data_IF_923088680739
#
_entry.id   IF_923088680739
#
_cell.length_a   1.000
_cell.length_b   1.000
_cell.length_c   1.000
_cell.angle_alpha   90.00
_cell.angle_beta   90.00
_cell.angle_gamma   90.00
#
_symmetry.space_group_name_H-M   'P 1'
#
loop_
_entity.id
_entity.type
_entity.pdbx_description
1 polymer ?
#
# COMPACT_ATOMS: atom_id res chain seq x y z
N UNK A 1 -19.34 -16.28 21.34
CA UNK A 1 -19.16 -15.06 21.63
C UNK A 1 -18.56 -14.04 22.09
N UNK A 2 -17.82 -13.22 21.32
CA UNK A 2 -16.19 -12.19 21.78
C UNK A 2 -17.05 -11.61 22.87
N UNK A 3 -15.97 -11.95 23.99
CA UNK A 3 -15.65 -11.08 25.05
C UNK A 3 -15.55 -9.89 24.88
N UNK A 4 -16.49 -9.39 25.29
CA UNK A 4 -16.70 -7.55 24.87
C UNK A 4 -16.54 -6.92 26.61
N UNK A 5 -16.17 -7.43 27.76
CA UNK A 5 -16.36 -7.05 28.86
C UNK A 5 -15.22 -6.37 29.16
N UNK A 6 -14.32 -6.33 28.51
CA UNK A 6 -12.40 -5.37 28.58
C UNK A 6 -12.92 -4.15 27.98
N UNK A 7 -13.72 -4.49 26.41
CA UNK A 7 -13.87 -3.24 25.84
C UNK A 7 -14.76 -2.09 26.33
N UNK A 8 -15.68 -2.63 26.91
CA UNK A 8 -16.94 -2.02 27.61
C UNK A 8 -16.19 -0.72 28.62
N UNK A 9 -15.74 -1.60 29.93
CA UNK A 9 -14.66 -1.14 30.61
C UNK A 9 -13.47 -0.18 30.25
N UNK A 10 -13.10 -0.17 29.26
CA UNK A 10 -12.18 0.72 29.08
C UNK A 10 -13.10 1.99 28.20
N UNK A 11 -14.10 1.76 26.99
CA UNK A 11 -14.70 3.04 26.58
C UNK A 11 -15.41 3.80 27.71
N UNK A 12 -16.06 3.34 28.96
CA UNK A 12 -16.21 3.70 30.16
C UNK A 12 -15.34 4.46 31.06
N UNK A 13 -13.61 3.88 30.91
CA UNK A 13 -12.92 4.82 31.51
C UNK A 13 -12.34 6.06 30.67
N UNK A 14 -12.91 6.04 29.48
CA UNK A 14 -12.47 6.95 28.76
C UNK A 14 -13.64 8.03 28.14
N UNK A 15 -14.39 7.75 29.33
CA UNK A 15 -16.06 8.63 29.29
C UNK A 15 -16.60 8.67 27.73
N UNK A 16 -16.64 7.60 27.30
CA UNK A 16 -17.52 7.00 26.22
C UNK A 16 -19.04 6.81 26.40
N UNK A 17 -19.78 7.45 26.10
CA UNK A 17 -21.17 7.05 26.68
C UNK A 17 -21.85 6.28 25.27
N UNK A 18 -22.27 5.14 25.36
CA UNK A 18 -22.91 4.01 24.54
C UNK A 18 -24.34 3.84 24.22
N UNK A 19 -24.28 4.11 22.81
CA UNK A 19 -25.55 4.05 21.93
C UNK A 19 -25.99 3.14 21.10
N UNK A 20 -27.38 2.55 21.03
CA UNK A 20 -27.44 1.91 19.87
C UNK A 20 -27.32 2.37 19.06
N UNK A 21 -26.90 1.58 17.67
CA UNK A 21 -26.23 2.25 16.41
C UNK A 21 -27.99 2.96 15.53
N UNK A 22 -29.04 2.51 15.66
CA UNK A 22 -30.27 3.08 15.25
C UNK A 22 -30.94 4.15 15.86
N UNK A 23 -29.91 4.39 17.12
CA UNK A 23 -30.49 5.65 17.60
C UNK A 23 -29.92 6.55 17.23
N UNK A 24 -28.52 5.79 16.59
CA UNK A 24 -27.58 7.80 16.28
C UNK A 24 -28.61 8.84 15.41
N UNK A 25 -29.23 8.53 14.67
CA UNK A 25 -30.02 10.14 13.68
C UNK A 25 -31.33 10.52 14.97
N UNK A 26 -31.60 9.89 15.65
CA UNK A 26 -32.68 10.69 16.10
C UNK A 26 -31.89 11.38 17.70
N UNK A 27 -31.03 10.46 18.01
CA UNK A 27 -29.65 11.28 18.68
C UNK A 27 -29.57 12.62 18.25
N UNK A 28 -29.10 12.43 17.20
CA UNK A 28 -28.25 13.76 17.04
C UNK A 28 -28.96 14.97 16.41
N UNK A 29 -30.50 14.65 16.15
CA UNK A 29 -31.21 15.75 15.67
C UNK A 29 -31.81 15.81 17.03
N UNK A 30 -32.35 15.26 18.09
CA UNK A 30 -32.32 15.67 19.71
C UNK A 30 -31.32 16.65 20.20
N UNK A 31 -30.35 16.11 20.09
CA UNK A 31 -29.06 16.72 20.78
C UNK A 31 -28.89 18.15 19.35
N UNK A 32 -29.34 18.39 18.10
CA UNK A 32 -29.23 19.82 17.62
C UNK A 32 -29.69 20.44 17.62
N UNK A 33 -31.14 20.37 18.34
CA UNK A 33 -32.53 21.16 18.64
C UNK A 33 -32.24 21.24 20.07
N UNK A 34 -31.67 20.54 20.97
CA UNK A 34 -31.28 21.85 22.40
C UNK A 34 -30.43 22.00 22.48
N UNK A 35 -29.17 22.26 21.34
CA UNK A 35 -28.00 22.74 21.53
C UNK A 35 -28.75 23.95 20.92
N UNK A 36 -29.34 24.26 19.77
CA UNK A 36 -30.07 25.39 19.33
C UNK A 36 -30.90 26.21 20.27
N UNK A 37 -31.27 25.84 20.69
CA UNK A 37 -32.36 25.93 21.75
C UNK A 37 -32.08 26.64 23.01
N UNK A 38 -30.78 26.02 23.38
CA UNK A 38 -29.89 26.75 24.76
C UNK A 38 -28.65 27.84 24.18
N UNK A 39 -28.46 27.78 23.12
CA UNK A 39 -27.62 29.29 22.57
C UNK A 39 -28.08 30.45 21.80
N UNK A 40 -27.50 31.30 21.62
CA UNK A 40 -28.12 32.36 21.42
C UNK A 40 -27.57 32.53 19.53
N UNK A 41 -26.57 31.46 19.33
CA UNK A 41 -25.94 31.22 17.88
C UNK A 41 -26.15 30.02 17.60
N UNK A 42 -26.47 29.47 16.79
CA UNK A 42 -26.45 28.04 16.22
C UNK A 42 -25.14 27.45 16.39
N UNK A 43 -25.13 25.78 16.66
CA UNK A 43 -23.89 25.57 16.98
C UNK A 43 -23.31 24.89 15.63
N UNK A 44 -22.14 25.47 15.62
CA UNK A 44 -21.17 25.06 14.30
C UNK A 44 -20.75 23.63 14.59
N UNK A 45 -21.12 22.84 13.07
CA UNK A 45 -20.73 21.36 13.61
C UNK A 45 -19.68 20.91 12.73
N UNK A 46 -18.57 20.17 12.82
CA UNK A 46 -17.77 20.38 12.02
C UNK A 46 -18.35 18.96 10.90
N UNK A 47 -18.35 18.74 9.58
CA UNK A 47 -19.08 17.45 8.98
C UNK A 47 -18.05 17.01 8.07
N UNK A 48 -17.22 15.48 7.88
CA UNK A 48 -16.79 15.48 6.66
C UNK A 48 -17.48 15.30 5.37
N UNK A 49 -16.63 15.52 4.58
CA UNK A 49 -17.19 15.72 2.92
C UNK A 49 -17.81 14.60 2.47
N UNK A 50 -17.35 13.25 3.23
CA UNK A 50 -18.08 11.94 2.77
C UNK A 50 -19.31 11.80 3.71
N UNK A 51 -19.70 12.44 4.62
CA UNK A 51 -21.12 12.50 5.49
C UNK A 51 -22.31 11.98 4.52
N UNK A 52 -22.77 10.67 4.91
CA UNK A 52 -24.56 10.88 4.22
C UNK A 52 -25.39 11.77 4.19
N UNK A 53 -25.46 11.75 3.06
CA UNK A 53 -26.83 13.09 2.91
C UNK A 53 -28.03 13.37 4.25
N UNK A 54 -28.18 11.80 4.54
CA UNK A 54 -28.94 11.74 5.78
C UNK A 54 -28.65 12.80 7.18
N UNK A 55 -27.12 12.54 7.61
CA UNK A 55 -26.85 13.30 8.29
C UNK A 55 -26.72 14.87 7.85
N UNK A 56 -26.10 14.94 7.17
CA UNK A 56 -25.90 16.48 6.81
C UNK A 56 -26.60 17.06 6.54
N UNK A 57 -28.02 16.82 6.12
CA UNK A 57 -29.21 17.35 6.65
C UNK A 57 -29.96 17.98 7.71
N UNK A 58 -29.28 17.35 9.17
CA UNK A 58 -29.25 17.83 9.94
C UNK A 58 -28.75 19.23 10.50
N UNK A 59 -27.29 19.59 10.06
CA UNK A 59 -26.76 20.48 10.12
C UNK A 59 -26.37 21.38 8.75
N UNK A 60 -27.50 21.21 8.14
CA UNK A 60 -27.50 22.27 6.85
C UNK A 60 -27.04 23.73 6.74
N UNK A 61 -27.85 23.76 8.07
CA UNK A 61 -27.94 25.45 8.47
C UNK A 61 -26.49 25.82 9.06
N UNK A 62 -25.69 25.18 9.46
CA UNK A 62 -24.06 25.60 10.62
C UNK A 62 -22.97 24.96 10.17
N UNK A 63 -23.22 23.62 9.60
CA UNK A 63 -21.88 22.80 9.15
C UNK A 63 -21.02 23.65 8.41
N UNK A 64 -19.75 23.07 8.97
CA UNK A 64 -18.42 22.86 8.25
C UNK A 64 -18.77 22.10 7.73
N UNK A 65 -17.91 21.82 6.29
CA UNK A 65 -18.15 20.44 5.51
C UNK A 65 -16.57 20.62 5.08
N UNK A 66 -15.36 19.88 5.46
CA UNK A 66 -14.09 19.86 4.80
C UNK A 66 -13.74 18.34 4.94
N UNK A 67 -12.63 18.01 4.75
CA UNK A 67 -11.59 17.08 4.86
C UNK A 67 -11.86 16.28 6.37
N UNK A 68 -12.15 15.18 6.88
CA UNK A 68 -12.03 14.85 8.23
C UNK A 68 -10.78 15.12 9.16
N UNK A 69 -10.53 15.42 9.89
CA UNK A 69 -8.98 15.39 10.67
C UNK A 69 -8.58 14.29 10.87
N UNK A 70 -9.15 13.67 11.35
CA UNK A 70 -8.96 12.38 11.63
C UNK A 70 -8.05 11.38 10.34
N UNK A 71 -8.45 11.53 9.14
CA UNK A 71 -7.95 11.21 7.79
C UNK A 71 -6.89 11.86 8.37
N UNK A 72 -6.34 12.86 8.23
CA UNK A 72 -5.06 13.60 8.11
C UNK A 72 -4.27 12.77 9.40
N UNK A 73 -4.60 12.80 10.61
CA UNK A 73 -4.10 12.35 11.88
C UNK A 73 -3.58 10.90 11.41
N UNK A 74 -4.48 9.75 11.48
CA UNK A 74 -3.95 8.94 11.13
C UNK A 74 -3.17 8.47 9.58
N UNK A 75 -3.44 8.77 8.52
CA UNK A 75 -2.83 9.27 7.59
C UNK A 75 -1.43 9.27 7.71
N UNK A 76 -0.73 10.01 8.79
CA UNK A 76 0.98 10.28 9.64
C UNK A 76 0.81 9.36 10.56
N UNK A 77 1.85 7.80 10.15
CA UNK A 77 1.83 6.57 11.08
C UNK A 77 3.03 7.34 12.35
N UNK A 78 2.75 7.13 13.95
CA UNK A 78 3.33 6.96 14.47
C UNK A 78 4.79 6.08 14.57
N UNK A 79 5.77 6.33 15.25
CA UNK A 79 6.63 5.33 15.53
C UNK A 79 6.01 3.85 15.83
N UNK A 80 5.77 3.49 16.61
CA UNK A 80 4.86 2.59 17.11
C UNK A 80 4.24 1.65 15.88
N UNK A 81 3.43 2.64 15.51
CA UNK A 81 2.55 1.67 13.80
C UNK A 81 3.70 1.72 12.92
N UNK A 82 4.52 2.35 12.53
CA UNK A 82 5.60 2.12 11.70
C UNK A 82 6.31 1.31 11.93
N UNK A 83 6.40 0.95 13.28
CA UNK A 83 7.13 -0.55 13.53
C UNK A 83 5.99 -1.52 13.26
N UNK A 84 4.89 -1.44 13.60
CA UNK A 84 4.19 -2.19 13.23
C UNK A 84 4.25 -2.83 11.50
N UNK A 85 4.13 -1.38 10.94
CA UNK A 85 3.91 -1.87 9.43
C UNK A 85 5.00 -3.07 9.20
N UNK A 86 6.29 -2.47 9.37
CA UNK A 86 7.56 -2.96 9.08
C UNK A 86 7.64 -4.28 9.76
N UNK A 87 7.79 -4.48 10.70
CA UNK A 87 6.89 -6.08 11.14
C UNK A 87 6.08 -7.20 10.61
N UNK A 88 5.40 -6.39 9.68
CA UNK A 88 4.46 -6.81 9.19
C UNK A 88 4.36 -7.15 8.11
N UNK A 89 4.94 -6.47 6.79
CA UNK A 89 5.44 -6.55 5.70
C UNK A 89 6.98 -7.29 5.73
N UNK A 90 7.46 -8.03 6.60
CA UNK A 90 8.76 -8.68 6.48
C UNK A 90 7.85 -10.11 6.74
N UNK A 91 7.19 -10.62 7.50
CA UNK A 91 6.16 -11.62 7.52
C UNK A 91 5.14 -12.36 6.60
N UNK A 92 4.55 -11.17 5.76
CA UNK A 92 3.83 -10.98 4.67
C UNK A 92 4.65 -11.31 3.50
N UNK A 93 5.80 -10.81 3.16
CA UNK A 93 7.39 -10.63 2.04
C UNK A 93 7.65 -12.37 2.30
N UNK A 94 7.64 -12.80 3.73
CA UNK A 94 7.90 -14.32 3.81
C UNK A 94 7.09 -15.40 3.76
N UNK A 95 5.74 -14.68 3.68
CA UNK A 95 4.83 -15.88 3.29
C UNK A 95 4.77 -15.86 1.44
N UNK A 96 4.71 -14.64 1.22
CA UNK A 96 4.81 -14.54 -0.27
C UNK A 96 5.91 -14.96 -1.23
N UNK A 97 7.28 -15.28 -0.92
CA UNK A 97 8.08 -15.85 -0.86
C UNK A 97 8.28 -17.50 -1.26
N UNK A 98 7.86 -17.65 0.24
CA UNK A 98 7.15 -19.38 0.25
C UNK A 98 6.56 -19.99 -0.55
N UNK A 99 5.53 -19.15 -1.07
CA UNK A 99 4.97 -19.21 -2.15
C UNK A 99 5.18 -19.10 -3.56
N UNK A 100 5.60 -17.80 -3.87
CA UNK A 100 6.60 -18.23 -4.85
C UNK A 100 7.41 -19.42 -5.18
N UNK A 101 8.22 -19.85 -4.28
CA UNK A 101 8.83 -20.64 -4.54
C UNK A 101 8.01 -22.23 -4.85
N UNK A 102 6.79 -22.50 -4.01
CA UNK A 102 6.31 -23.31 -4.03
C UNK A 102 5.45 -23.32 -5.48
N UNK A 103 5.33 -22.37 -6.51
CA UNK A 103 4.65 -21.75 -7.37
C UNK A 103 5.54 -22.20 -8.32
N UNK A 104 6.74 -21.59 -8.25
CA UNK A 104 7.58 -22.21 -9.51
C UNK A 104 8.02 -23.18 -9.06
N UNK A 105 8.46 -24.17 -8.10
CA UNK A 105 8.65 -25.62 -8.42
C UNK A 105 7.23 -26.19 -9.65
N UNK A 106 6.19 -26.19 -8.59
CA UNK A 106 4.77 -27.38 -9.01
C UNK A 106 4.52 -26.69 -10.98
N UNK A 107 4.80 -25.05 -11.38
CA UNK A 107 4.41 -25.02 -12.40
C UNK A 107 5.80 -25.94 -13.07
N UNK A 108 6.94 -26.02 -13.08
CA UNK A 108 7.83 -26.32 -13.69
C UNK A 108 7.81 -27.86 -13.80
N UNK A 109 7.56 -28.58 -12.71
CA UNK A 109 6.65 -30.10 -12.64
C UNK A 109 5.60 -30.00 -13.39
N UNK A 110 4.96 -29.03 -14.34
CA UNK A 110 3.57 -29.62 -15.14
C UNK A 110 2.21 -29.76 -14.66
N UNK A 111 2.44 -29.17 -13.26
CA UNK A 111 0.89 -29.08 -12.25
C UNK A 111 0.31 -28.10 -12.77
N UNK A 112 -1.26 -28.35 -12.94
CA UNK A 112 -1.67 -26.92 -13.03
C UNK A 112 -2.79 -26.43 -11.86
N UNK A 113 -3.20 -25.20 -12.40
CA UNK A 113 -3.59 -24.89 -10.70
C UNK A 113 -4.51 -23.79 -11.61
N UNK A 114 -5.89 -24.06 -10.93
CA UNK A 114 -7.15 -22.74 -11.36
C UNK A 114 -6.33 -21.74 -10.69
N UNK A 115 -6.91 -20.19 -11.16
CA UNK A 115 -7.02 -18.93 -10.61
C UNK A 115 -7.40 -19.18 -8.77
N UNK A 116 -8.57 -19.74 -8.40
CA UNK A 116 -9.17 -19.66 -6.91
C UNK A 116 -7.97 -20.87 -6.14
N UNK A 117 -7.81 -21.70 -6.52
CA UNK A 117 -6.68 -22.59 -6.20
C UNK A 117 -5.40 -22.26 -5.32
N UNK A 118 -4.88 -21.12 -6.49
CA UNK A 118 -3.45 -20.12 -5.92
C UNK A 118 -4.13 -19.15 -5.18
N UNK A 119 -5.32 -18.24 -5.34
CA UNK A 119 -5.56 -18.03 -4.01
C UNK A 119 -5.35 -18.25 -2.70
N UNK A 120 -6.63 -19.25 -2.70
CA UNK A 120 -6.82 -20.12 -1.51
C UNK A 120 -5.24 -20.25 -1.04
N UNK A 121 -3.93 -20.98 -1.85
CA UNK A 121 -3.06 -21.08 -1.45
C UNK A 121 -2.31 -20.23 -0.76
N UNK A 122 -1.75 -19.34 -1.24
CA UNK A 122 -1.28 -17.76 -0.52
C UNK A 122 -2.08 -17.23 0.73
N UNK A 123 -3.06 -17.32 0.66
CA UNK A 123 -4.00 -16.93 1.71
C UNK A 123 -3.78 -18.02 2.98
N UNK A 124 -3.68 -19.50 2.80
CA UNK A 124 -3.80 -20.74 3.93
C UNK A 124 -1.99 -20.00 4.22
N UNK A 125 -0.68 -19.67 3.27
CA UNK A 125 0.35 -19.56 3.76
C UNK A 125 0.40 -18.01 4.45
N UNK A 126 0.07 -17.24 3.94
CA UNK A 126 -0.07 -16.00 5.23
C UNK A 126 -1.07 -16.49 6.48
N UNK A 127 -2.02 -17.20 6.55
CA UNK A 127 -2.98 -17.36 7.70
C UNK A 127 -1.84 -18.33 8.85
N UNK A 128 -0.76 -18.85 8.18
CA UNK A 128 -0.02 -19.84 8.66
C UNK A 128 1.25 -19.14 9.59
N UNK A 129 1.51 -17.52 9.43
CA UNK A 129 2.60 -16.88 9.71
C UNK A 129 1.74 -16.21 11.68
N UNK A 130 2.96 -15.86 11.90
CA UNK A 130 2.01 -15.51 13.05
C UNK A 130 1.78 -14.37 13.15
N UNK A 131 0.73 -13.74 14.39
CA UNK A 131 0.05 -12.78 14.30
C UNK A 131 -1.16 -12.38 12.89
N UNK A 132 -1.55 -13.35 11.79
CA UNK A 132 -2.46 -13.48 10.98
C UNK A 132 -3.27 -12.57 11.75
N UNK A 133 -4.08 -11.25 11.21
CA UNK A 133 -5.22 -11.21 11.26
C UNK A 133 -5.14 -10.43 12.80
N UNK A 134 -4.17 -10.42 13.44
CA UNK A 134 -3.70 -9.70 14.41
C UNK A 134 -3.51 -8.09 14.50
N UNK A 135 -4.91 -7.48 15.34
CA UNK A 135 -5.35 -5.64 15.88
C UNK A 135 -3.91 -4.71 15.76
N UNK A 136 -2.74 -5.58 15.40
CA UNK A 136 -1.78 -4.70 16.27
C UNK A 136 -0.32 -4.04 15.22
N UNK A 137 -0.16 -5.36 14.07
CA UNK A 137 0.90 -5.19 13.32
C UNK A 137 0.88 -3.87 12.11
N UNK A 138 -0.61 -4.29 11.35
CA UNK A 138 -0.89 -3.14 9.89
C UNK A 138 -1.23 -3.88 8.71
N UNK A 139 -1.63 -3.59 7.82
CA UNK A 139 -1.60 -4.45 6.28
C UNK A 139 -0.61 -3.93 5.46
N UNK A 140 -0.63 -5.14 4.63
CA UNK A 140 0.23 -5.03 3.56
C UNK A 140 -0.45 -4.91 2.32
N UNK A 141 0.09 -4.73 0.95
CA UNK A 141 -0.59 -4.46 -0.42
C UNK A 141 0.69 -5.15 -0.86
N UNK A 142 0.56 -6.20 -2.02
CA UNK A 142 1.67 -6.29 -3.19
C UNK A 142 1.04 -6.84 -4.01
N UNK A 143 1.86 -6.41 -5.04
CA UNK A 143 1.86 -7.30 -6.69
C UNK A 143 3.09 -7.72 -7.35
N UNK A 144 2.85 -8.94 -7.80
CA UNK A 144 4.14 -9.34 -8.44
C UNK A 144 2.90 -10.25 -9.39
N UNK A 145 4.39 -10.11 -10.73
CA UNK A 145 3.98 -10.25 -11.77
C UNK A 145 5.70 -10.98 -12.31
N UNK A 146 4.82 -12.87 -13.04
CA UNK A 146 5.82 -13.96 -13.10
C UNK A 146 5.56 -14.58 -14.05
N UNK A 147 6.25 -15.08 -15.17
CA UNK A 147 5.95 -15.86 -15.91
C UNK A 147 7.15 -16.86 -15.63
N UNK A 148 6.60 -17.94 -15.71
CA UNK A 148 6.54 -19.68 -15.39
C UNK A 148 6.49 -20.17 -15.92
N UNK A 149 7.53 -21.41 -17.27
CA UNK A 149 7.20 -22.09 -18.14
C UNK A 149 9.07 -22.78 -18.44
N UNK A 150 8.39 -24.36 -18.78
CA UNK A 150 9.70 -25.03 -18.98
C UNK A 150 9.04 -25.13 -20.48
N UNK A 151 7.97 -25.06 -21.14
CA UNK A 151 7.01 -25.55 -22.65
C UNK A 151 7.63 -24.40 -23.62
N UNK A 152 7.59 -22.84 -23.08
CA UNK A 152 7.62 -21.70 -24.27
C UNK A 152 8.13 -20.79 -23.45
N UNK A 153 8.87 -20.03 -24.41
CA UNK A 153 10.06 -19.05 -23.86
C UNK A 153 8.73 -17.67 -23.71
N UNK A 154 9.37 -16.42 -23.09
CA UNK A 154 8.11 -15.59 -22.54
C UNK A 154 8.49 -14.53 -24.04
N UNK A 155 7.24 -14.13 -24.40
CA UNK A 155 7.15 -13.84 -25.82
C UNK A 155 7.75 -12.04 -24.96
N UNK A 156 8.93 -11.64 -25.96
CA UNK A 156 9.30 -10.27 -26.26
C UNK A 156 8.61 -8.74 -25.57
N UNK A 157 7.51 -8.96 -26.33
CA UNK A 157 6.35 -7.95 -26.12
C UNK A 157 5.87 -7.97 -24.92
N UNK A 158 5.80 -9.08 -24.38
CA UNK A 158 5.73 -9.13 -22.48
C UNK A 158 7.08 -8.79 -21.72
N UNK A 159 8.46 -9.22 -22.31
CA UNK A 159 9.30 -8.73 -21.31
C UNK A 159 9.76 -7.14 -21.38
N UNK A 160 9.26 -6.65 -22.80
CA UNK A 160 9.71 -5.24 -23.22
C UNK A 160 8.46 -4.39 -22.68
N UNK A 161 7.02 -4.95 -22.58
CA UNK A 161 5.75 -4.08 -21.16
C UNK A 161 6.31 -4.18 -19.50
N UNK A 162 6.84 -5.58 -19.70
CA UNK A 162 7.25 -5.93 -18.15
C UNK A 162 8.50 -4.49 -17.99
N UNK A 163 9.60 -4.40 -18.53
CA UNK A 163 10.21 -3.74 -17.99
C UNK A 163 10.11 -2.17 -18.37
N UNK A 164 9.36 -1.95 -18.92
CA UNK A 164 8.51 -0.26 -18.83
C UNK A 164 7.94 0.12 -17.77
N UNK A 165 7.01 -1.31 -17.35
CA UNK A 165 6.62 -0.92 -15.70
C UNK A 165 7.11 -0.72 -14.89
N UNK A 166 8.43 -2.13 -15.18
CA UNK A 166 9.51 -1.98 -14.03
C UNK A 166 10.19 -0.31 -13.64
N UNK A 167 10.45 0.43 -15.11
CA UNK A 167 11.24 1.04 -14.84
C UNK A 167 10.15 2.13 -14.31
N UNK A 168 8.84 2.31 -14.74
CA UNK A 168 7.89 3.41 -14.14
C UNK A 168 8.21 3.12 -12.66
N UNK A 169 7.89 2.43 -12.23
CA UNK A 169 8.13 1.35 -10.77
C UNK A 169 9.62 2.16 -10.10
N UNK A 170 10.78 1.86 -10.93
CA UNK A 170 12.16 2.45 -9.97
C UNK A 170 11.92 4.11 -10.02
N UNK A 171 11.41 4.38 -11.45
CA UNK A 171 11.47 6.00 -11.41
C UNK A 171 11.11 6.57 -10.31
N UNK A 172 9.91 6.17 -9.78
CA UNK A 172 9.19 6.83 -8.47
C UNK A 172 9.68 6.59 -7.37
N UNK A 173 10.19 5.01 -7.53
CA UNK A 173 10.58 4.78 -6.16
C UNK A 173 11.91 5.46 -5.44
N UNK A 174 12.76 5.70 -6.85
CA UNK A 174 13.97 6.31 -6.49
C UNK A 174 14.06 7.81 -6.66
N UNK A 175 12.78 8.33 -6.41
CA UNK A 175 12.73 10.09 -6.57
C UNK A 175 12.80 10.83 -5.61
N UNK A 176 13.85 12.08 -5.58
CA UNK A 176 13.78 12.48 -3.92
C UNK A 176 12.73 13.98 -4.27
N UNK A 177 11.76 14.26 -3.31
CA UNK A 177 11.30 15.33 -3.86
C UNK A 177 10.98 16.19 -2.59
N UNK A 178 10.95 17.17 -3.26
CA UNK A 178 10.67 18.48 -1.69
C UNK A 178 8.93 18.10 -1.00
N UNK A 179 9.44 18.96 0.48
CA UNK A 179 7.95 17.98 1.43
C UNK A 179 6.96 19.18 0.82
N UNK A 180 5.83 18.33 0.85
CA UNK A 180 4.36 19.42 0.97
C UNK A 180 4.07 19.62 -0.30
N UNK A 181 4.04 18.64 -0.91
CA UNK A 181 3.53 18.21 -2.30
C UNK A 181 2.13 17.21 -2.36
N UNK A 182 1.29 17.30 -3.37
CA UNK A 182 0.60 16.21 -3.59
C UNK A 182 0.94 15.21 -4.34
N UNK A 183 0.72 14.30 -4.53
CA UNK A 183 1.36 13.13 -5.73
C UNK A 183 0.79 12.92 -6.77
N UNK A 184 -0.20 13.74 -7.45
CA UNK A 184 -0.92 14.28 -8.30
C UNK A 184 0.57 14.72 -9.47
N UNK A 185 1.73 15.12 -8.77
CA UNK A 185 2.83 15.50 -8.97
C UNK A 185 3.84 14.78 -9.16
N UNK A 186 3.65 13.50 -8.33
CA UNK A 186 4.84 12.24 -8.61
C UNK A 186 4.24 11.45 -9.60
N UNK A 187 2.93 10.96 -10.14
CA UNK A 187 2.62 10.37 -10.60
C UNK A 187 2.89 10.26 -12.14
N UNK A 188 3.10 11.04 -12.94
CA UNK A 188 3.56 11.18 -13.89
C UNK A 188 5.21 10.67 -14.38
N UNK A 189 5.57 9.95 -12.87
CA UNK A 189 6.86 9.77 -13.21
C UNK A 189 6.83 7.85 -13.58
N UNK A 190 5.81 7.10 -12.94
CA UNK A 190 5.64 6.05 -13.02
C UNK A 190 4.84 6.07 -14.38
N UNK A 191 4.36 6.40 -14.87
CA UNK A 191 4.05 6.76 -16.27
C UNK A 191 4.77 7.23 -17.73
N UNK A 192 5.91 7.94 -17.17
CA UNK A 192 7.31 8.16 -18.67
C UNK A 192 7.24 7.07 -19.16
N UNK A 193 8.25 5.78 -18.80
CA UNK A 193 8.48 5.55 -19.98
C UNK A 193 7.61 4.34 -21.06
N UNK A 194 6.65 3.98 -20.23
CA UNK A 194 5.34 3.74 -21.24
C UNK A 194 4.51 4.52 -21.74
N UNK A 195 4.66 6.21 -21.50
CA UNK A 195 4.13 7.47 -22.70
C UNK A 195 5.16 7.12 -24.11
N UNK A 196 6.28 7.16 -23.39
CA UNK A 196 7.51 7.26 -24.68
C UNK A 196 6.93 6.29 -26.23
N UNK A 197 6.08 5.26 -25.74
CA UNK A 197 5.77 4.53 -26.96
C UNK A 197 4.40 4.36 -26.93
N UNK A 198 3.73 5.55 -26.44
CA UNK A 198 2.37 5.06 -26.40
C UNK A 198 1.57 4.77 -25.85
N UNK A 199 1.97 4.29 -24.78
CA UNK A 199 1.12 3.17 -23.60
C UNK A 199 0.89 3.79 -22.57
N UNK A 200 -0.03 3.43 -21.92
CA UNK A 200 -0.57 3.88 -20.23
C UNK A 200 -1.53 2.96 -19.24
N UNK A 201 -1.70 2.97 -18.19
CA UNK A 201 -2.75 2.21 -17.34
C UNK A 201 -3.74 3.16 -16.78
N UNK A 202 -4.67 1.95 -16.45
CA UNK A 202 -6.41 2.83 -16.15
C UNK A 202 -6.96 3.49 -15.15
N UNK A 203 -5.74 3.27 -14.10
CA UNK A 203 -5.55 3.58 -12.66
C UNK A 203 -4.82 4.69 -12.35
N UNK A 204 -5.03 5.33 -10.81
CA UNK A 204 -3.65 5.46 -10.30
C UNK A 204 -2.21 5.06 -10.07
N UNK A 205 -1.18 5.49 -9.74
CA UNK A 205 0.36 5.43 -9.70
C UNK A 205 0.12 4.27 -8.30
N UNK A 206 -0.77 4.87 -7.05
CA UNK A 206 -0.64 4.48 -5.68
C UNK A 206 -1.65 5.26 -4.40
N UNK A 207 -2.13 4.10 -3.73
CA UNK A 207 -2.64 4.79 -2.58
C UNK A 207 -2.04 5.00 -0.96
N UNK A 208 -2.72 5.79 -0.03
CA UNK A 208 -2.37 5.53 1.07
C UNK A 208 -2.60 4.17 1.80
N UNK A 209 -1.89 3.73 3.09
CA UNK A 209 -2.14 2.20 3.49
C UNK A 209 -2.67 2.36 4.83
N UNK A 210 -3.50 1.92 5.44
CA UNK A 210 -3.71 2.48 7.15
C UNK A 210 -3.01 1.21 7.84
N UNK A 211 -2.88 1.76 9.17
CA UNK A 211 -2.38 0.48 9.76
C UNK A 211 -3.60 0.15 10.55
N UNK A 212 -3.46 -1.06 10.07
CA UNK A 212 -4.53 -2.24 10.83
C UNK A 212 -5.84 -1.48 10.34
N UNK A 213 -6.34 -1.07 9.44
CA UNK A 213 -7.08 -0.21 8.43
C UNK A 213 -7.56 -0.78 7.24
N UNK A 214 -8.17 0.17 6.58
CA UNK A 214 -8.45 0.01 5.46
C UNK A 214 -7.01 0.30 4.29
N UNK A 215 -6.68 -0.82 3.41
CA UNK A 215 -5.70 -0.63 2.25
C UNK A 215 -5.72 0.06 1.73
N UNK A 216 -7.03 0.65 1.26
CA UNK A 216 -7.11 1.86 0.40
C UNK A 216 -7.00 3.07 1.37
N UNK A 217 -6.04 4.10 1.79
CA UNK A 217 -6.75 4.95 2.69
C UNK A 217 -5.99 6.36 2.80
N UNK A 218 -7.15 7.93 2.36
CA UNK A 218 -6.79 8.89 1.79
C UNK A 218 -6.05 9.47 3.12
N UNK A 219 -6.15 10.64 3.37
CA UNK A 219 -5.85 11.60 2.31
C UNK A 219 -4.99 11.83 0.91
N UNK A 220 -3.64 11.23 1.56
CA UNK A 220 -2.77 10.92 0.32
C UNK A 220 -3.02 9.86 -0.79
N UNK A 221 -2.23 10.34 -1.37
CA UNK A 221 -2.47 9.44 -2.76
C UNK A 221 -1.97 10.14 -4.00
N UNK A 222 -1.12 9.01 -4.80
CA UNK A 222 -0.19 9.19 -6.09
C UNK A 222 -1.14 8.72 -7.62
N UNK A 223 -2.05 9.60 -7.67
CA UNK A 223 -2.80 9.24 -9.09
C UNK A 223 -2.54 10.91 -10.18
N UNK A 224 -3.91 10.49 -11.00
CA UNK A 224 -3.76 11.84 -11.84
C UNK A 224 -5.51 12.84 -11.48
N UNK A 225 -6.23 12.23 -10.36
CA UNK A 225 -7.11 13.13 -9.99
C UNK A 225 -7.33 14.14 -9.03
N UNK A 226 -7.26 15.26 -9.28
CA UNK A 226 -7.32 16.06 -7.53
C UNK A 226 -7.89 15.38 -6.72
N UNK A 227 -7.07 15.16 -5.35
CA UNK A 227 -7.46 14.98 -3.79
C UNK A 227 -8.53 16.13 -3.44
N UNK A 228 -9.71 15.28 -2.99
CA UNK A 228 -10.92 15.96 -2.58
C UNK A 228 -10.04 16.89 -1.74
N UNK A 229 -8.91 16.91 -1.00
CA UNK A 229 -8.45 17.10 0.84
C UNK A 229 -7.56 18.30 0.50
N UNK A 230 -7.48 18.89 -0.65
CA UNK A 230 -6.70 20.17 -0.61
C UNK A 230 -5.13 19.99 -0.18
N UNK A 231 -4.65 20.89 0.90
CA UNK A 231 -3.50 20.81 1.18
C UNK A 231 -3.53 19.27 2.15
N UNK A 232 -4.54 18.99 2.93
CA UNK A 232 -4.27 17.73 3.25
C UNK A 232 -3.96 16.47 3.04
N UNK A 233 -4.07 16.43 1.41
CA UNK A 233 -3.37 15.57 1.25
C UNK A 233 -2.07 15.58 0.80
N UNK A 234 -0.85 16.48 1.51
CA UNK A 234 0.03 16.47 1.17
C UNK A 234 0.87 15.30 1.79
N UNK A 235 1.88 14.96 0.96
CA UNK A 235 2.97 13.89 1.41
C UNK A 235 3.77 14.06 2.21
N UNK A 236 3.56 13.74 3.39
CA UNK A 236 4.30 13.84 4.53
C UNK A 236 5.23 12.52 5.00
N UNK A 237 6.18 13.01 5.89
CA UNK A 237 7.27 11.91 6.44
C UNK A 237 6.33 11.01 7.73
N UNK A 238 6.40 9.72 7.89
CA UNK A 238 5.66 8.75 8.24
C UNK A 238 4.15 8.45 7.37
N UNK A 239 4.05 8.66 6.51
CA UNK A 239 3.10 8.16 5.65
C UNK A 239 3.57 6.48 5.00
N UNK A 240 2.34 5.88 4.82
CA UNK A 240 2.89 5.10 3.66
C UNK A 240 1.85 5.29 2.57
N UNK A 241 2.78 4.93 1.18
CA UNK A 241 1.94 4.90 0.25
C UNK A 241 2.42 3.90 -0.53
N UNK A 242 1.51 2.99 -1.60
CA UNK A 242 1.84 2.16 -2.57
C UNK A 242 2.59 2.96 -3.98
N UNK A 243 3.32 2.17 -4.70
CA UNK A 243 3.77 2.16 -6.05
C UNK A 243 3.31 0.98 -6.88
N UNK A 244 2.63 1.15 -7.79
CA UNK A 244 1.63 0.14 -8.11
C UNK A 244 1.60 0.04 -10.09
N UNK A 245 2.75 0.65 -10.60
CA UNK A 245 2.52 1.12 -12.28
C UNK A 245 2.34 -0.15 -12.37
N UNK A 246 1.50 -0.38 -13.76
CA UNK A 246 0.97 -1.55 -14.22
C UNK A 246 0.92 -1.26 -15.49
N UNK A 247 0.15 -2.39 -16.78
CA UNK A 247 -0.07 -2.07 -18.22
C UNK A 247 -0.79 -3.81 -18.51
N UNK A 248 -1.72 -3.49 -19.46
CA UNK A 248 -2.78 -4.19 -19.46
C UNK A 248 -2.85 -4.26 -20.92
N UNK A 249 -2.40 -5.41 -21.68
CA UNK A 249 -2.99 -5.68 -22.96
C UNK A 249 -4.16 -6.63 -22.84
N UNK A 250 -5.51 -6.08 -23.53
CA UNK A 250 -6.55 -6.77 -23.87
C UNK A 250 -6.24 -7.87 -24.70
N UNK A 251 -7.24 -9.07 -24.47
CA UNK A 251 -6.89 -10.64 -25.30
C UNK A 251 -5.55 -11.23 -24.82
N UNK A 252 -4.49 -10.44 -24.37
CA UNK A 252 -3.41 -11.33 -23.45
C UNK A 252 -2.97 -11.33 -22.60
N UNK A 253 -2.70 -10.14 -21.74
CA UNK A 253 -1.95 -10.52 -20.59
C UNK A 253 -1.96 -9.37 -19.56
N UNK A 254 -1.29 -9.11 -18.39
CA UNK A 254 -1.67 -8.25 -17.60
C UNK A 254 -0.21 -8.41 -16.78
N UNK A 255 0.29 -6.47 -16.46
CA UNK A 255 1.68 -6.82 -15.68
C UNK A 255 1.28 -5.87 -14.51
N UNK A 256 1.34 -6.05 -13.25
CA UNK A 256 1.55 -4.91 -12.17
C UNK A 256 3.08 -5.49 -11.51
N UNK A 257 3.44 -4.27 -11.03
CA UNK A 257 4.62 -4.36 -10.03
C UNK A 257 4.38 -3.10 -8.67
N UNK A 258 3.80 -3.61 -7.50
CA UNK A 258 3.88 -3.19 -6.16
C UNK A 258 4.12 -3.41 -4.98
N UNK A 259 4.85 -2.05 -4.68
CA UNK A 259 5.30 -2.23 -3.53
C UNK A 259 4.55 -1.36 -2.43
N UNK A 260 4.68 -1.63 -1.02
CA UNK A 260 4.50 -0.56 -0.03
C UNK A 260 5.52 0.04 0.46
N UNK A 261 5.41 1.26 0.12
CA UNK A 261 6.70 2.45 0.60
C UNK A 261 6.63 3.27 2.25
N UNK A 262 7.38 2.92 3.22
CA UNK A 262 7.20 4.07 4.04
C UNK A 262 8.16 5.67 3.54
N UNK A 263 7.46 6.68 3.46
CA UNK A 263 8.18 8.03 3.34
C UNK A 263 8.98 8.63 4.05
N UNK A 264 10.38 8.60 4.49
CA UNK A 264 11.09 9.46 4.86
C UNK A 264 12.15 10.63 4.21
N UNK A 265 12.50 10.80 5.17
CA UNK A 265 13.27 12.52 4.56
C UNK A 265 14.72 11.94 3.98
N UNK A 266 14.59 12.48 3.03
CA UNK A 266 15.72 12.39 2.20
C UNK A 266 16.84 13.50 2.75
N UNK A 267 18.45 12.90 2.70
CA UNK A 267 19.76 13.84 2.93
C UNK A 267 19.81 14.39 1.53
N UNK A 268 19.65 15.92 1.31
CA UNK A 268 20.24 16.70 -0.02
C UNK A 268 20.85 17.51 0.56
N UNK A 269 22.19 17.37 -0.43
CA UNK A 269 22.90 19.05 -0.80
C UNK A 269 22.76 20.53 -0.46
N UNK A 270 21.25 20.66 -0.55
CA UNK A 270 20.90 21.89 -0.51
C UNK A 270 20.54 22.02 1.17
N UNK A 271 20.79 20.89 2.11
CA UNK A 271 20.46 21.10 3.42
C UNK A 271 18.42 21.64 3.48
N UNK A 272 17.41 21.41 2.23
CA UNK A 272 16.20 21.70 2.48
C UNK A 272 15.61 20.52 3.01
N UNK A 273 14.14 20.63 2.91
CA UNK A 273 13.27 19.19 3.02
C UNK A 273 12.65 18.54 2.25
N UNK A 274 13.20 17.58 2.05
CA UNK A 274 13.00 16.77 1.00
C UNK A 274 12.91 15.56 1.89
N UNK A 275 11.84 14.63 0.84
CA UNK A 275 11.51 13.09 1.42
C UNK A 275 12.17 12.39 -0.11
N UNK A 276 11.60 10.92 0.46
CA UNK A 276 12.26 9.69 -0.80
C UNK A 276 11.35 8.75 0.22
N UNK A 277 11.37 7.73 -0.54
CA UNK A 277 10.53 6.45 -0.30
C UNK A 277 11.97 5.22 0.33
N UNK A 278 11.10 4.44 1.00
CA UNK A 278 12.22 3.13 1.53
C UNK A 278 10.82 2.22 1.44
N UNK A 279 11.25 1.23 1.18
CA UNK A 279 10.11 -0.02 0.52
C UNK A 279 10.09 -0.91 2.00
N UNK A 280 8.80 -0.95 2.43
CA UNK A 280 7.99 -1.89 3.18
C UNK A 280 8.29 -3.51 2.53
N UNK A 281 7.37 -3.72 1.61
CA UNK A 281 7.02 -4.26 0.96
C UNK A 281 8.85 -5.03 0.26
N UNK A 282 8.92 -6.31 0.74
CA UNK A 282 10.23 -6.89 0.27
C UNK A 282 10.45 -8.27 0.02
N UNK A 283 9.83 -8.74 -1.06
CA UNK A 283 9.97 -9.61 -2.21
C UNK A 283 10.47 -9.49 -3.25
N UNK A 284 11.37 -10.51 -3.92
CA UNK A 284 11.75 -10.26 -5.19
C UNK A 284 11.13 -10.04 -6.43
N UNK A 285 11.58 -9.37 -7.42
CA UNK A 285 11.48 -9.22 -8.26
C UNK A 285 11.48 -9.88 -9.86
N UNK A 286 11.03 -11.12 -10.64
CA UNK A 286 11.52 -11.67 -11.15
C UNK A 286 12.29 -11.08 -12.45
N UNK A 287 13.66 -11.38 -12.49
CA UNK A 287 14.45 -10.76 -13.29
C UNK A 287 14.87 -11.45 -14.92
N UNK A 288 14.39 -12.89 -14.75
CA UNK A 288 14.15 -13.60 -16.62
C UNK A 288 13.21 -12.70 -17.11
N UNK A 289 12.31 -11.95 -16.67
CA UNK A 289 11.29 -11.33 -17.47
C UNK A 289 11.47 -9.75 -17.83
N UNK A 290 13.03 -9.46 -17.34
CA UNK A 290 13.46 -7.85 -17.33
C UNK A 290 14.45 -8.22 -18.69
N UNK A 291 14.05 -6.60 -19.64
CA UNK A 291 15.31 -6.81 -20.46
C UNK A 291 16.23 -5.82 -20.19
N UNK A 292 17.55 -6.07 -19.78
CA UNK A 292 18.34 -5.06 -19.05
C UNK A 292 18.72 -3.91 -20.23
N UNK A 293 18.55 -4.61 -21.26
CA UNK A 293 19.32 -3.49 -22.27
C UNK A 293 18.42 -2.12 -22.02
N UNK A 294 16.97 -2.32 -21.83
CA UNK A 294 15.90 -1.22 -21.36
C UNK A 294 16.56 -0.42 -20.06
N UNK A 295 17.18 -0.69 -19.34
CA UNK A 295 17.87 -0.35 -17.92
C UNK A 295 19.03 0.65 -18.06
N UNK A 296 18.81 1.93 -17.27
CA UNK A 296 20.43 2.49 -17.59
C UNK A 296 20.98 1.70 -15.71
N UNK A 297 22.18 2.32 -15.74
CA UNK A 297 22.89 1.85 -14.52
C UNK A 297 22.29 1.99 -13.30
N UNK A 298 21.74 3.05 -13.49
CA UNK A 298 21.43 3.59 -12.07
C UNK A 298 19.74 2.81 -11.95
N UNK A 299 18.87 2.19 -12.67
CA UNK A 299 17.81 1.56 -12.36
C UNK A 299 18.31 -0.02 -11.83
N UNK A 300 19.20 -0.14 -12.85
CA UNK A 300 19.81 -1.94 -12.22
C UNK A 300 20.35 -1.94 -10.89
N UNK A 301 21.11 -0.58 -10.95
CA UNK A 301 21.41 -0.64 -9.22
C UNK A 301 20.90 -0.65 -8.09
N UNK A 302 19.51 0.03 -8.52
CA UNK A 302 18.33 0.38 -7.60
C UNK A 302 18.30 -1.07 -7.70
N UNK A 303 17.74 -2.04 -8.19
CA UNK A 303 17.05 -3.13 -8.33
C UNK A 303 17.78 -4.19 -7.68
N UNK A 304 19.05 -4.20 -7.90
CA UNK A 304 20.45 -5.17 -6.93
C UNK A 304 20.15 -4.52 -5.46
N UNK A 305 20.59 -3.27 -5.38
CA UNK A 305 20.43 -2.72 -4.14
C UNK A 305 19.30 -3.01 -3.46
N UNK A 306 17.42 -2.83 -4.08
CA UNK A 306 16.80 -3.70 -3.52
C UNK A 306 16.56 -5.21 -3.39
N UNK A 307 16.64 -6.03 -3.81
CA UNK A 307 17.33 -7.38 -3.85
C UNK A 307 18.45 -7.65 -2.43
N UNK A 308 19.27 -7.04 -2.42
CA UNK A 308 20.26 -6.99 -1.49
C UNK A 308 19.50 -6.59 0.12
N UNK A 309 18.69 -5.90 0.17
CA UNK A 309 18.03 -5.41 1.41
C UNK A 309 16.69 -6.67 1.45
N UNK A 310 16.01 -7.10 0.21
CA UNK A 310 15.16 -8.38 0.34
C UNK A 310 16.06 -9.35 1.09
N UNK A 311 17.04 -10.13 0.56
CA UNK A 311 18.01 -11.21 0.91
C UNK A 311 18.26 -10.71 2.52
N UNK A 312 18.80 -9.99 3.15
CA UNK A 312 19.10 -9.21 3.93
C UNK A 312 18.36 -9.01 5.09
N UNK A 313 17.16 -8.34 5.06
CA UNK A 313 16.32 -8.37 5.84
C UNK A 313 15.21 -10.04 5.65
N UNK A 314 14.31 -10.56 4.95
CA UNK A 314 13.51 -11.36 5.01
C UNK A 314 14.56 -13.08 4.66
N UNK A 315 15.74 -12.69 4.35
CA UNK A 315 16.97 -13.68 4.60
C UNK A 315 17.21 -14.35 6.09
N UNK A 316 17.42 -13.12 6.98
CA UNK A 316 17.09 -13.31 8.97
C UNK A 316 15.87 -13.85 9.16
N UNK A 317 14.59 -13.69 8.32
CA UNK A 317 14.03 -14.16 9.21
C UNK A 317 13.64 -15.25 8.81
N UNK A 318 13.53 -15.82 7.30
CA UNK A 318 13.13 -17.10 6.98
C UNK A 318 14.55 -17.74 7.67
N UNK A 319 16.11 -17.88 7.98
CA UNK A 319 17.02 -18.56 8.97
C UNK A 319 16.33 -18.48 9.96
N UNK A 320 16.01 -17.84 10.89
CA UNK A 320 15.80 -18.02 11.98
C UNK A 320 14.46 -18.37 12.48
N UNK A 321 13.40 -18.76 11.47
CA UNK A 321 12.24 -19.26 10.89
C UNK A 321 12.33 -20.94 10.48
N UNK A 322 14.12 -21.44 10.22
CA UNK A 322 14.15 -22.70 9.92
C UNK A 322 13.91 -23.21 8.32
N UNK A 323 13.32 -22.06 8.07
CA UNK A 323 13.28 -21.97 5.99
C UNK A 323 14.01 -22.20 5.12
N UNK A 324 15.18 -23.20 5.42
CA UNK A 324 16.69 -22.85 4.63
C UNK A 324 16.53 -22.93 2.93
N UNK A 325 15.21 -23.68 2.58
CA UNK A 325 15.17 -23.87 1.19
C UNK A 325 14.11 -22.60 0.59
N UNK A 326 13.32 -21.62 1.56
CA UNK A 326 13.02 -20.45 0.82
C UNK A 326 14.39 -19.27 0.63
N UNK A 327 15.21 -19.80 1.84
CA UNK A 327 16.38 -18.90 1.75
C UNK A 327 17.58 -19.26 0.70
N UNK A 328 17.68 -20.26 0.30
CA UNK A 328 18.39 -20.78 -0.95
C UNK A 328 17.44 -20.46 -2.24
N UNK A 329 16.69 -20.54 -2.64
CA UNK A 329 15.96 -19.76 -3.58
C UNK A 329 15.13 -18.56 -3.93
N UNK A 330 15.63 -17.84 -2.41
CA UNK A 330 15.90 -16.07 -2.46
C UNK A 330 17.31 -15.60 -2.74
N UNK A 331 17.83 -16.14 -2.35
CA UNK A 331 19.72 -16.06 -2.79
C UNK A 331 19.27 -16.27 -4.35
N UNK A 332 19.08 -17.10 -5.11
CA UNK A 332 18.97 -17.54 -6.28
C UNK A 332 18.26 -15.85 -7.57
N UNK A 333 17.05 -16.01 -6.77
CA UNK A 333 15.99 -14.72 -7.29
C UNK A 333 16.60 -13.34 -7.00
N UNK A 334 17.40 -13.28 -5.60
CA UNK A 334 18.24 -11.85 -5.54
C UNK A 334 19.32 -11.79 -6.13
N UNK A 335 19.65 -12.78 -6.89
CA UNK A 335 20.87 -12.25 -7.84
C UNK A 335 20.97 -10.94 -8.43
N UNK A 336 22.21 -10.28 -8.77
CA UNK A 336 22.64 -9.22 -9.12
C UNK A 336 22.18 -9.19 -10.50
N UNK A 337 21.77 -8.50 -11.70
CA UNK A 337 21.43 -8.92 -12.96
C UNK A 337 22.87 -7.88 -13.67
#
# INVERSE_FOLDING_TARGET
MVDVSGMREYLKSEDVTLHPYSDAYEFMTQWYEQQTAANKQKPRVFIPTTTNYLFGEIFASSAVVEGSPVQVMKGVKNAVELEGMRNSHIRDSAALISFLMWLEAELLEGRCYSEVELASKIDSMRAAMDKYVDLRDGTTDVTRTVWISSESPVPEEFIRHNTLVLKGHINLANTVFPQAITGIRLDTLSRHAMWQVGLDFGHGTGHGVGHFLNVHEGPASIGHRTAAYGCDAWIREGMILTIEPGYYLEGKWGIRIENCYEIVKADVPSGADFLGFRALTLAPIQTSIIDKSMLTAAEVEWLNSYHDRVLSSVGEFLESSGKTAELQWLQKQCAHI
#
